data_IF_619128115278
#
_entry.id   IF_619128115278
#
_cell.length_a   1.000
_cell.length_b   1.000
_cell.length_c   1.000
_cell.angle_alpha   90.00
_cell.angle_beta   90.00
_cell.angle_gamma   90.00
#
_symmetry.space_group_name_H-M   'P 1'
#
loop_
_entity.id
_entity.type
_entity.pdbx_description
1 polymer ?
#
# COMPACT_ATOMS: atom_id res chain seq x y z
N UNK A 1 9.15 -22.40 5.07
CA UNK A 1 7.82 -22.57 4.52
C UNK A 1 7.99 -23.13 3.56
N UNK A 2 7.41 -23.95 3.13
CA UNK A 2 7.09 -24.81 1.88
C UNK A 2 6.60 -24.56 1.09
N UNK A 3 7.60 -24.28 -0.48
CA UNK A 3 6.97 -24.12 -1.69
C UNK A 3 5.73 -24.89 -2.22
N UNK A 4 4.96 -25.69 -1.46
CA UNK A 4 3.75 -25.98 -1.77
C UNK A 4 2.33 -25.19 -1.12
N UNK A 5 2.87 -24.39 -0.18
CA UNK A 5 1.99 -24.10 1.30
C UNK A 5 2.74 -22.54 0.22
N UNK A 6 3.27 -21.86 -0.40
CA UNK A 6 3.65 -20.53 -0.78
C UNK A 6 1.98 -20.89 -2.59
N UNK A 7 2.70 -21.71 -3.24
CA UNK A 7 1.48 -21.90 -3.81
C UNK A 7 0.12 -22.17 -3.69
N UNK A 8 0.07 -22.70 -2.97
CA UNK A 8 -1.55 -22.37 -1.92
C UNK A 8 -2.17 -21.09 -1.55
N UNK A 9 -1.56 -20.93 -0.92
CA UNK A 9 -1.55 -18.98 -0.58
C UNK A 9 -1.73 -17.88 -1.55
N UNK A 10 -1.05 -17.96 -2.93
CA UNK A 10 -1.09 -17.23 -3.75
C UNK A 10 -2.41 -17.25 -4.94
N UNK A 11 -2.49 -19.15 -4.93
CA UNK A 11 -4.03 -19.27 -5.54
C UNK A 11 -5.28 -18.75 -4.58
N UNK A 12 -5.18 -19.38 -3.02
CA UNK A 12 -5.93 -18.70 -2.11
C UNK A 12 -6.16 -17.30 -2.30
N UNK A 13 -4.96 -16.64 -2.33
CA UNK A 13 -5.25 -15.18 -2.60
C UNK A 13 -5.54 -14.05 -3.87
N UNK A 14 -5.58 -15.51 -4.92
CA UNK A 14 -6.51 -15.07 -6.08
C UNK A 14 -7.96 -15.20 -6.51
N UNK A 15 -8.26 -16.31 -5.39
CA UNK A 15 -9.72 -17.05 -5.00
C UNK A 15 -10.42 -16.13 -3.98
N UNK A 16 -10.05 -15.27 -3.22
CA UNK A 16 -10.73 -14.45 -2.28
C UNK A 16 -11.23 -15.61 -0.52
N UNK A 17 -10.86 -16.57 -0.56
CA UNK A 17 -11.56 -17.68 0.56
C UNK A 17 -10.12 -17.47 1.19
N UNK A 18 -10.97 -16.22 2.32
CA UNK A 18 -10.11 -16.39 4.19
C UNK A 18 -10.94 -16.77 4.90
N UNK A 19 -11.26 -18.12 5.35
CA UNK A 19 -11.94 -18.38 6.30
C UNK A 19 -11.33 -17.59 7.57
N UNK A 20 -12.08 -16.66 8.24
CA UNK A 20 -11.63 -16.06 9.43
C UNK A 20 -11.43 -17.40 10.38
N UNK A 21 -10.70 -17.78 11.18
CA UNK A 21 -10.75 -18.22 12.30
C UNK A 21 -10.40 -17.18 13.76
N UNK A 22 -11.37 -16.67 14.10
CA UNK A 22 -10.91 -15.55 15.50
C UNK A 22 -10.27 -16.12 16.36
N UNK A 23 -9.62 -15.49 16.87
CA UNK A 23 -8.99 -15.47 18.51
C UNK A 23 -9.51 -14.16 19.18
N UNK A 24 -9.70 -13.95 19.92
CA UNK A 24 -10.26 -12.79 21.03
C UNK A 24 -8.93 -13.27 21.70
N UNK A 25 -8.57 -11.97 22.20
CA UNK A 25 -7.48 -11.67 23.07
C UNK A 25 -8.37 -10.31 23.75
N UNK A 26 -8.04 -10.14 25.50
CA UNK A 26 -9.27 -9.39 26.19
C UNK A 26 -8.35 -7.80 26.25
N UNK A 27 -9.74 -7.24 26.08
CA UNK A 27 -9.37 -5.80 26.65
C UNK A 27 -8.79 -5.35 27.68
N UNK A 28 -7.76 -4.13 27.52
CA UNK A 28 -7.08 -3.76 28.63
C UNK A 28 -7.72 -1.98 28.23
N UNK A 29 -8.48 -1.80 29.56
CA UNK A 29 -8.76 -0.62 29.78
C UNK A 29 -7.53 0.07 30.21
N UNK A 30 -7.64 1.55 30.02
CA UNK A 30 -6.59 2.67 30.91
C UNK A 30 -7.12 3.62 30.51
N UNK A 31 -7.18 5.09 31.39
CA UNK A 31 -8.08 5.88 31.73
C UNK A 31 -7.95 7.28 31.37
N UNK A 32 -8.69 7.96 30.38
CA UNK A 32 -8.58 9.24 30.50
C UNK A 32 -7.74 10.36 31.42
N UNK A 33 -7.02 11.12 31.11
CA UNK A 33 -6.63 12.41 31.76
C UNK A 33 -7.78 13.62 31.66
N UNK A 34 -8.61 13.82 32.66
CA UNK A 34 -8.82 14.85 33.03
C UNK A 34 -8.18 16.23 32.82
N UNK A 35 -9.18 17.56 32.22
CA UNK A 35 -9.02 18.91 32.12
C UNK A 35 -8.09 19.65 33.33
N UNK A 36 -7.31 21.01 32.49
CA UNK A 36 -7.53 22.08 33.45
C UNK A 36 -6.95 22.30 34.75
N UNK A 37 -6.21 23.27 35.27
CA UNK A 37 -6.70 25.01 34.82
C UNK A 37 -5.40 26.07 35.17
N UNK A 38 -5.05 27.24 34.53
CA UNK A 38 -4.99 28.03 34.61
C UNK A 38 -4.36 28.49 36.26
N UNK A 39 -3.24 29.53 36.16
CA UNK A 39 -3.39 30.94 36.64
C UNK A 39 -2.12 31.71 36.58
N UNK A 40 -2.21 33.24 36.20
CA UNK A 40 -1.44 34.15 35.69
C UNK A 40 -0.09 34.91 36.89
N UNK A 41 0.97 35.09 36.74
CA UNK A 41 1.34 36.78 37.15
C UNK A 41 3.11 36.86 36.74
N UNK A 42 3.80 37.88 36.55
CA UNK A 42 3.54 38.86 36.63
C UNK A 42 5.16 39.98 36.19
N UNK A 43 5.49 40.09 35.33
CA UNK A 43 6.42 41.51 35.39
C UNK A 43 7.93 41.25 36.02
N UNK A 44 9.29 41.52 35.47
CA UNK A 44 9.38 42.72 34.28
C UNK A 44 11.17 42.63 34.03
N UNK A 45 11.09 43.36 32.75
CA UNK A 45 12.51 43.79 32.15
C UNK A 45 13.32 43.08 31.28
N UNK A 46 13.34 43.86 30.16
CA UNK A 46 13.84 43.62 29.11
C UNK A 46 15.20 43.16 28.47
N UNK A 47 15.88 43.06 27.57
CA UNK A 47 17.02 42.94 26.76
C UNK A 47 16.59 42.74 25.49
N UNK A 48 17.02 43.13 24.54
CA UNK A 48 16.85 43.29 22.90
C UNK A 48 17.79 42.31 22.46
N UNK A 49 17.65 41.55 21.83
CA UNK A 49 18.10 41.14 20.32
C UNK A 49 17.89 40.06 19.81
N UNK A 50 17.30 40.28 18.37
CA UNK A 50 17.48 39.34 17.07
C UNK A 50 17.54 37.96 17.29
N UNK A 51 16.39 37.64 16.10
CA UNK A 51 16.35 36.58 15.42
C UNK A 51 15.50 35.39 15.25
N UNK A 52 15.30 35.04 14.30
CA UNK A 52 15.02 34.16 13.50
C UNK A 52 13.26 33.50 14.26
N UNK A 53 12.70 34.05 12.81
CA UNK A 53 11.35 32.96 12.07
C UNK A 53 11.85 31.76 12.17
N UNK A 54 11.00 30.92 13.00
CA UNK A 54 10.95 29.03 12.76
C UNK A 54 9.38 28.79 12.42
N UNK A 55 9.39 29.32 11.12
CA UNK A 55 8.32 28.40 10.54
C UNK A 55 8.68 27.01 10.39
N UNK A 56 7.87 26.15 11.19
CA UNK A 56 8.03 24.54 11.72
C UNK A 56 7.03 24.54 10.20
N UNK A 57 7.43 24.02 8.47
CA UNK A 57 7.39 23.80 7.72
C UNK A 57 8.22 22.90 6.92
N UNK A 58 7.74 21.77 6.96
CA UNK A 58 8.51 20.89 6.03
C UNK A 58 9.48 19.87 6.52
N UNK A 59 9.65 18.59 6.69
CA UNK A 59 10.80 17.16 6.24
C UNK A 59 9.98 16.15 5.63
N UNK A 60 9.51 16.16 5.23
CA UNK A 60 9.20 14.85 3.97
C UNK A 60 9.32 15.50 2.75
N UNK A 61 10.08 16.36 1.59
CA UNK A 61 10.21 16.66 0.38
C UNK A 61 11.29 15.77 -0.68
N UNK A 62 12.23 15.34 0.16
CA UNK A 62 13.19 14.40 -0.53
C UNK A 62 14.33 13.35 0.00
N UNK A 63 12.92 12.52 0.26
CA UNK A 63 13.67 11.29 0.14
C UNK A 63 13.30 10.26 -1.24
N UNK A 64 14.43 9.54 -1.41
CA UNK A 64 14.72 8.94 -2.46
C UNK A 64 13.14 7.75 -2.27
N UNK A 65 12.67 8.15 -3.87
CA UNK A 65 10.99 6.95 -3.52
C UNK A 65 11.66 5.78 -3.54
N UNK A 66 11.19 4.84 -2.90
CA UNK A 66 11.32 3.37 -2.96
C UNK A 66 11.34 3.00 -4.53
N UNK A 67 12.65 2.01 -4.85
CA UNK A 67 12.75 0.99 -5.45
C UNK A 67 12.05 0.56 -6.29
N UNK A 68 10.62 0.07 -5.33
CA UNK A 68 9.22 -0.72 -6.21
C UNK A 68 8.22 0.23 -5.33
N UNK A 69 7.47 0.32 -5.60
CA UNK A 69 5.88 0.89 -5.15
C UNK A 69 4.86 0.29 -6.04
N UNK A 70 3.87 -0.24 -5.20
CA UNK A 70 2.53 -0.81 -5.56
C UNK A 70 1.70 0.42 -5.39
N UNK A 71 1.21 0.92 -6.51
CA UNK A 71 -0.50 1.43 -6.53
C UNK A 71 -1.23 0.86 -6.59
N UNK A 72 -2.42 0.81 -5.45
CA UNK A 72 -3.37 -0.16 -5.31
C UNK A 72 -4.67 0.87 -5.28
N UNK A 73 -6.10 0.13 -5.33
CA UNK A 73 -7.25 0.58 -4.69
C UNK A 73 -7.60 1.03 -3.16
N UNK A 74 -7.51 1.86 -2.64
CA UNK A 74 -7.54 2.29 -1.20
C UNK A 74 -8.62 1.77 -0.88
N UNK A 75 -9.92 1.86 -1.06
CA UNK A 75 -11.02 1.78 -0.99
C UNK A 75 -11.68 0.66 -1.11
N UNK A 76 -10.59 -0.48 -1.96
CA UNK A 76 -11.48 -1.71 -2.57
C UNK A 76 -11.09 -2.79 -2.00
N UNK A 77 -12.18 -3.79 -1.30
CA UNK A 77 -11.61 -4.87 -0.29
C UNK A 77 -11.22 -5.66 -0.79
N UNK A 78 -10.79 -6.07 -1.97
CA UNK A 78 -10.65 -7.13 -2.94
C UNK A 78 -8.64 -6.75 -3.21
N UNK A 79 -8.18 -5.69 -3.24
CA UNK A 79 -7.21 -4.90 -3.47
C UNK A 79 -6.52 -4.82 -2.17
N UNK A 80 -7.31 -4.68 -1.07
CA UNK A 80 -6.60 -4.45 0.26
C UNK A 80 -6.05 -5.98 0.63
N UNK A 81 -7.14 -7.13 0.53
CA UNK A 81 -6.39 -8.22 0.85
C UNK A 81 -5.76 -8.65 -0.20
N UNK A 82 -5.46 -8.41 -1.24
CA UNK A 82 -4.00 -8.62 -2.04
C UNK A 82 -3.15 -7.89 -1.04
N UNK A 83 -3.53 -6.87 -0.91
CA UNK A 83 -1.82 -6.22 -0.35
C UNK A 83 -1.78 -6.99 1.16
N UNK A 84 -2.74 -7.63 1.53
CA UNK A 84 -2.85 -7.82 3.13
C UNK A 84 -1.78 -9.30 2.78
N UNK A 85 -1.89 -10.02 1.95
CA UNK A 85 -1.22 -11.57 1.31
C UNK A 85 0.53 -10.52 1.23
N UNK A 86 0.70 -9.87 0.63
CA UNK A 86 1.90 -9.35 0.20
C UNK A 86 2.47 -8.68 1.46
N UNK A 87 1.94 -8.27 2.31
CA UNK A 87 2.75 -7.66 3.52
C UNK A 87 3.04 -8.98 3.80
N UNK A 88 2.34 -10.11 4.38
CA UNK A 88 2.40 -11.15 5.16
C UNK A 88 3.77 -12.64 4.35
N UNK A 89 4.07 -11.87 2.83
CA UNK A 89 4.75 -13.25 2.12
C UNK A 89 5.98 -12.29 1.60
N UNK A 90 5.71 -10.96 1.65
CA UNK A 90 7.07 -10.42 1.39
C UNK A 90 8.28 -10.34 2.62
N UNK A 91 8.81 -11.42 2.81
CA UNK A 91 9.72 -11.22 4.01
C UNK A 91 10.74 -10.34 3.74
N UNK A 92 11.49 -9.64 2.18
CA UNK A 92 12.56 -9.40 1.97
C UNK A 92 12.12 -7.21 2.02
N UNK A 93 11.08 -7.26 2.06
CA UNK A 93 10.48 -6.33 2.39
C UNK A 93 10.85 -5.16 0.78
N UNK A 94 10.79 -5.72 -0.14
CA UNK A 94 10.71 -5.35 -1.33
C UNK A 94 10.02 -3.89 -2.03
N UNK A 95 8.94 -4.06 -1.72
CA UNK A 95 7.45 -3.83 -2.16
C UNK A 95 7.27 -2.15 -0.67
N UNK A 96 6.96 -1.33 -0.81
CA UNK A 96 6.07 -0.06 -0.50
C UNK A 96 4.67 -0.28 -1.14
N UNK A 97 4.35 0.40 -0.47
CA UNK A 97 2.56 0.67 -1.07
C UNK A 97 2.14 1.76 -0.87
N UNK A 98 1.34 2.77 -2.47
CA UNK A 98 0.57 3.82 -2.01
C UNK A 98 -0.77 3.49 -2.80
N UNK A 99 -2.16 4.04 -1.99
CA UNK A 99 -3.01 3.97 -2.44
C UNK A 99 -3.30 5.02 -3.60
N UNK A 100 -4.40 4.34 -4.92
CA UNK A 100 -4.58 5.70 -5.90
C UNK A 100 -4.84 6.68 -5.48
N UNK A 101 -5.90 6.95 -4.67
CA UNK A 101 -6.51 7.87 -3.89
C UNK A 101 -5.37 9.05 -3.53
N UNK A 102 -4.04 8.82 -2.63
CA UNK A 102 -3.00 9.94 -2.07
C UNK A 102 -2.95 10.58 -3.01
N UNK A 103 -2.42 12.02 -2.45
CA UNK A 103 -1.51 12.76 -3.43
C UNK A 103 -0.34 11.78 -4.31
N UNK A 104 0.33 11.05 -3.02
CA UNK A 104 1.65 10.25 -3.81
C UNK A 104 1.22 9.52 -4.79
N UNK A 105 0.07 9.01 -4.65
CA UNK A 105 -0.05 7.71 -5.47
C UNK A 105 -0.62 8.07 -7.13
N UNK A 106 -1.39 9.74 -7.15
CA UNK A 106 -1.78 10.66 -7.71
C UNK A 106 -0.16 11.25 -8.80
N UNK A 107 0.78 11.37 -8.26
CA UNK A 107 1.77 12.07 -8.47
C UNK A 107 2.45 10.51 -9.70
N UNK A 108 2.39 9.74 -8.90
CA UNK A 108 3.15 8.75 -9.56
C UNK A 108 2.69 8.21 -10.82
N UNK A 109 1.27 8.09 -10.39
CA UNK A 109 0.23 8.10 -12.07
C UNK A 109 0.73 8.84 -12.88
N UNK A 110 0.84 10.01 -12.59
CA UNK A 110 0.87 11.35 -13.67
C UNK A 110 2.53 11.01 -14.21
N UNK A 111 3.39 10.92 -13.30
CA UNK A 111 5.13 10.54 -13.74
C UNK A 111 5.03 9.81 -14.89
N UNK A 112 4.41 8.41 -14.56
CA UNK A 112 4.39 7.39 -16.08
C UNK A 112 2.94 7.54 -16.94
N UNK A 113 2.91 9.11 -16.88
CA UNK A 113 1.54 9.37 -17.97
C UNK A 113 0.47 8.64 -18.15
N UNK A 114 -0.18 8.18 -17.04
CA UNK A 114 -1.23 7.96 -16.70
C UNK A 114 -1.90 8.97 -16.01
N UNK A 115 -3.54 8.97 -16.58
CA UNK A 115 -4.52 9.72 -15.60
C UNK A 115 -4.36 10.43 -13.67
N UNK A 116 -4.42 11.21 -13.15
CA UNK A 116 -3.88 11.11 -11.86
C UNK A 116 -5.11 10.41 -11.47
N UNK A 117 -6.09 9.81 -11.35
CA UNK A 117 -7.61 9.34 -11.24
C UNK A 117 -7.54 8.18 -11.81
N UNK A 118 -6.98 7.51 -12.26
CA UNK A 118 -6.93 6.05 -13.15
C UNK A 118 -6.45 5.22 -11.68
N UNK A 119 -7.87 4.55 -11.89
CA UNK A 119 -7.96 3.45 -10.35
C UNK A 119 -8.46 1.75 -11.07
N UNK A 120 -8.27 2.19 -12.89
CA UNK A 120 -8.89 0.81 -13.26
C UNK A 120 -8.04 -0.26 -13.12
N UNK A 121 -6.50 -0.06 -13.05
CA UNK A 121 -5.44 -1.11 -12.29
C UNK A 121 -4.68 -0.93 -11.28
N UNK A 122 -4.39 -1.84 -10.74
CA UNK A 122 -3.13 -2.04 -9.95
C UNK A 122 -1.68 -1.82 -10.75
N UNK A 123 -0.69 -1.17 -9.65
CA UNK A 123 0.43 -0.58 -10.91
C UNK A 123 1.70 -0.62 -10.22
N UNK A 124 2.61 -1.70 -10.48
CA UNK A 124 3.98 -1.62 -10.02
C UNK A 124 4.74 -0.43 -10.82
N UNK A 125 5.36 0.85 -9.97
CA UNK A 125 6.36 1.35 -10.19
C UNK A 125 7.69 1.10 -9.62
N UNK A 126 8.72 1.01 -10.73
CA UNK A 126 9.94 0.54 -10.47
C UNK A 126 10.92 1.79 -10.50
N UNK A 127 12.17 1.75 -10.04
CA UNK A 127 13.13 2.73 -10.58
C UNK A 127 12.59 4.30 -10.76
N UNK A 128 11.84 4.84 -9.75
CA UNK A 128 11.56 6.52 -9.20
C UNK A 128 10.52 6.46 -10.54
N UNK A 129 9.73 5.28 -11.53
CA UNK A 129 8.96 5.92 -12.28
C UNK A 129 9.48 5.19 -13.92
N UNK A 130 10.71 5.10 -13.90
CA UNK A 130 11.25 4.93 -15.28
C UNK A 130 11.26 3.93 -15.81
N UNK A 131 10.13 2.46 -14.91
CA UNK A 131 9.52 1.73 -15.38
C UNK A 131 8.21 1.32 -14.85
N UNK A 132 6.90 0.74 -15.50
CA UNK A 132 6.06 0.35 -14.80
C UNK A 132 5.29 -0.99 -15.48
N UNK A 133 4.74 -1.53 -14.81
CA UNK A 133 3.33 -2.57 -14.97
C UNK A 133 2.53 -2.46 -14.32
N UNK A 134 1.46 -2.40 -15.04
CA UNK A 134 0.06 -2.59 -15.20
C UNK A 134 -1.02 -3.96 -15.55
N UNK A 135 -1.50 -3.97 -14.64
CA UNK A 135 -2.97 -5.19 -14.76
C UNK A 135 -2.34 -6.50 -14.31
N UNK A 136 -2.41 -7.29 -15.58
CA UNK A 136 -1.76 -8.84 -15.24
C UNK A 136 -0.10 -8.68 -15.07
N UNK A 137 0.37 -7.57 -15.76
CA UNK A 137 2.00 -7.64 -15.90
C UNK A 137 2.45 -7.05 -14.48
N UNK A 138 1.41 -6.22 -13.93
CA UNK A 138 2.10 -5.89 -12.51
C UNK A 138 2.15 -7.35 -11.55
N UNK A 139 0.75 -7.91 -11.02
CA UNK A 139 0.72 -8.95 -10.77
C UNK A 139 1.62 -10.17 -10.87
N UNK A 140 1.69 -10.49 -12.21
CA UNK A 140 3.19 -11.38 -12.58
C UNK A 140 4.36 -10.48 -11.86
N UNK A 141 4.62 -9.61 -12.28
CA UNK A 141 5.69 -9.14 -11.84
C UNK A 141 6.16 -8.65 -10.48
N UNK A 142 5.35 -8.84 -9.65
CA UNK A 142 5.48 -8.60 -8.62
C UNK A 142 5.78 -9.80 -7.46
N UNK A 143 5.07 -11.03 -8.46
CA UNK A 143 5.39 -12.56 -7.71
C UNK A 143 6.90 -13.06 -8.20
N UNK A 144 7.04 -12.69 -9.52
CA UNK A 144 8.07 -13.07 -10.25
C UNK A 144 9.63 -12.50 -8.82
N UNK A 145 9.36 -11.17 -8.17
CA UNK A 145 10.21 -10.16 -7.39
C UNK A 145 10.07 -10.89 -5.92
N UNK A 146 9.29 -11.89 -5.59
CA UNK A 146 9.08 -12.91 -4.47
C UNK A 146 10.25 -13.65 -4.52
N UNK A 147 11.02 -14.37 -5.31
CA UNK A 147 12.09 -15.20 -5.32
C UNK A 147 11.78 -16.36 -6.16
N UNK A 148 13.50 -17.15 -5.94
CA UNK A 148 13.33 -18.08 -7.05
C UNK A 148 12.37 -19.84 -6.91
N UNK A 149 10.96 -19.17 -6.09
CA UNK A 149 9.71 -20.39 -6.16
C UNK A 149 9.05 -19.74 -6.98
N UNK A 150 8.43 -18.34 -6.82
CA UNK A 150 7.82 -17.68 -7.13
C UNK A 150 7.85 -16.95 -8.74
N UNK A 151 9.24 -16.84 -8.76
CA UNK A 151 10.06 -16.37 -10.12
C UNK A 151 9.52 -17.41 -11.39
N UNK A 152 9.52 -19.06 -11.08
CA UNK A 152 9.34 -20.01 -11.98
C UNK A 152 7.74 -19.95 -12.44
N UNK A 153 7.18 -19.82 -11.06
CA UNK A 153 5.62 -19.65 -11.42
C UNK A 153 4.78 -18.73 -12.53
N UNK A 154 5.56 -17.51 -12.45
CA UNK A 154 5.42 -16.32 -13.11
C UNK A 154 5.76 -16.38 -14.23
N UNK A 155 6.93 -16.82 -14.47
CA UNK A 155 7.25 -17.42 -16.02
C UNK A 155 6.65 -18.01 -16.82
N UNK A 156 6.40 -18.94 -16.41
CA UNK A 156 5.11 -19.84 -16.94
C UNK A 156 3.66 -19.82 -17.32
N UNK A 157 3.48 -19.06 -15.93
CA UNK A 157 2.07 -18.03 -16.08
C UNK A 157 2.15 -17.21 -17.23
N UNK A 158 3.67 -16.46 -17.73
CA UNK A 158 3.65 -15.11 -18.85
C UNK A 158 3.68 -16.06 -20.05
N UNK A 159 4.41 -17.57 -20.17
CA UNK A 159 3.77 -18.04 -21.32
C UNK A 159 3.31 -18.61 -22.08
N UNK A 160 2.43 -19.42 -21.13
CA UNK A 160 1.39 -20.23 -21.35
C UNK A 160 0.26 -19.38 -21.44
N UNK A 161 -0.08 -18.10 -20.92
CA UNK A 161 -1.25 -17.63 -20.68
C UNK A 161 -0.69 -16.39 -21.71
N UNK A 162 -1.40 -16.25 -22.81
CA UNK A 162 -1.37 -14.78 -23.94
C UNK A 162 -1.95 -13.49 -22.99
N UNK A 163 -1.07 -12.43 -23.40
CA UNK A 163 -1.26 -11.21 -22.67
C UNK A 163 -2.97 -11.19 -22.61
N UNK A 164 -3.11 -10.95 -23.78
CA UNK A 164 -4.92 -10.48 -24.03
C UNK A 164 -5.79 -11.59 -22.88
N UNK A 165 -5.70 -12.91 -22.79
CA UNK A 165 -6.49 -13.18 -21.92
C UNK A 165 -6.70 -12.86 -20.86
N UNK A 166 -5.34 -13.16 -20.47
CA UNK A 166 -4.72 -12.55 -18.93
C UNK A 166 -5.38 -11.30 -18.57
N UNK A 167 -4.90 -10.35 -19.10
CA UNK A 167 -5.91 -8.81 -18.95
C UNK A 167 -7.28 -8.68 -19.29
N UNK A 168 -7.70 -9.82 -20.01
CA UNK A 168 -9.59 -10.04 -20.20
C UNK A 168 -10.04 -10.76 -19.47
N UNK A 169 -8.83 -11.45 -18.13
CA UNK A 169 -9.39 -12.11 -16.98
C UNK A 169 -9.45 -10.97 -16.03
N UNK A 170 -8.86 -9.76 -15.90
CA UNK A 170 -8.00 -8.78 -14.96
C UNK A 170 -8.82 -8.16 -15.04
N UNK A 171 -9.40 -7.54 -16.14
CA UNK A 171 -10.25 -6.77 -16.56
C UNK A 171 -11.88 -6.68 -15.72
N UNK A 172 -12.28 -7.91 -16.05
CA UNK A 172 -13.51 -8.96 -15.42
C UNK A 172 -13.46 -8.70 -14.35
N UNK A 173 -11.96 -8.84 -13.50
CA UNK A 173 -12.06 -9.03 -11.90
C UNK A 173 -12.19 -7.77 -11.39
N UNK A 174 -11.77 -6.50 -11.95
CA UNK A 174 -11.29 -5.26 -11.76
C UNK A 174 -12.45 -4.39 -12.01
N UNK A 175 -13.33 -4.81 -13.02
CA UNK A 175 -14.53 -4.02 -13.13
C UNK A 175 -15.84 -4.92 -11.61
N UNK A 176 -15.70 -5.78 -11.29
CA UNK A 176 -16.16 -6.83 -10.53
C UNK A 176 -15.72 -6.18 -8.81
N UNK A 177 -14.53 -6.17 -8.91
CA UNK A 177 -13.76 -6.00 -7.22
C UNK A 177 -14.52 -5.33 -6.21
N UNK A 178 -15.48 -4.12 -6.78
CA UNK A 178 -16.85 -3.78 -5.66
C UNK A 178 -18.09 -4.67 -5.32
N UNK A 179 -18.09 -5.63 -6.30
CA UNK A 179 -18.71 -7.03 -5.87
C UNK A 179 -18.18 -7.82 -5.41
N UNK A 180 -17.18 -8.06 -5.88
CA UNK A 180 -17.01 -9.37 -4.87
C UNK A 180 -16.79 -9.06 -3.09
N UNK A 181 -16.06 -7.92 -2.90
CA UNK A 181 -15.76 -7.70 -1.86
C UNK A 181 -15.87 -6.45 -0.89
N UNK A 182 -17.07 -5.32 -1.88
CA UNK A 182 -17.71 -4.21 -1.22
C UNK A 182 -15.98 -3.75 -0.88
N UNK A 183 -16.43 -2.26 -1.11
CA UNK A 183 -15.82 -0.61 -0.66
C UNK A 183 -16.00 -0.63 1.00
N UNK A 184 -14.55 -0.03 1.44
CA UNK A 184 -14.73 0.41 3.23
C UNK A 184 -14.32 1.50 3.10
N UNK A 185 -14.79 2.76 4.16
CA UNK A 185 -15.00 4.10 3.65
C UNK A 185 -13.41 4.83 4.19
N UNK A 186 -12.63 4.24 4.45
CA UNK A 186 -11.01 4.35 5.09
C UNK A 186 -9.53 3.51 4.76
N UNK A 187 -8.94 4.37 4.33
CA UNK A 187 -7.52 3.67 4.42
C UNK A 187 -7.04 2.67 5.55
N UNK A 188 -6.54 1.54 4.90
CA UNK A 188 -5.74 0.90 6.19
C UNK A 188 -4.04 1.77 6.33
N UNK A 189 -3.83 2.77 5.75
CA UNK A 189 -2.44 2.99 5.51
C UNK A 189 -1.92 3.59 7.10
N UNK A 190 -3.00 3.70 7.78
CA UNK A 190 -2.99 3.94 9.21
C UNK A 190 -2.17 2.72 10.27
N UNK A 191 -2.37 1.09 9.69
CA UNK A 191 -1.67 0.62 10.23
C UNK A 191 -0.41 0.47 11.46
N UNK A 192 -0.65 1.06 12.25
CA UNK A 192 1.19 1.06 13.46
C UNK A 192 1.84 -0.37 12.72
N UNK A 193 1.41 -1.16 12.75
CA UNK A 193 2.05 -2.92 12.12
C UNK A 193 2.76 -2.56 11.23
N UNK A 194 2.62 -1.93 10.05
CA UNK A 194 3.20 -2.04 8.57
C UNK A 194 3.40 -0.06 8.29
N UNK A 195 2.92 0.64 9.04
CA UNK A 195 3.39 1.85 8.83
C UNK A 195 5.11 2.15 7.92
N UNK A 196 5.69 1.85 8.33
CA UNK A 196 6.62 1.88 7.35
C UNK A 196 6.87 1.52 6.05
N UNK A 197 5.74 0.34 5.45
CA UNK A 197 5.81 -0.05 4.26
C UNK A 197 4.52 0.89 3.25
N UNK A 198 3.92 1.79 4.14
CA UNK A 198 2.74 2.58 2.94
C UNK A 198 3.80 4.08 2.80
N UNK A 199 3.31 4.06 1.68
CA UNK A 199 3.82 5.85 1.16
C UNK A 199 1.88 6.68 1.28
N UNK A 200 2.12 7.21 1.95
CA UNK A 200 0.58 7.71 2.44
C UNK A 200 1.15 9.65 2.38
N UNK A 201 -0.22 10.45 2.60
CA UNK A 201 0.10 11.77 2.49
C UNK A 201 -1.69 12.11 3.12
#
# INVERSE_FOLDING_TARGET
MDSRTFSFLLLLGLLGLGHVVGLTGPSLNRPAWSLSSSTKRSTLLEATTSSTTTTSESTTANAPLPENVILYDGVCNFCNSWVDILLRVDFQQKFRFAPLQSTTGQKLLVKIGKEANDISSVVLVQQDGAQYFDKSQCVLKVVEELGPGADILARIARQIVPLEFRDDIYDMVAENRYNLMGKRDECRCSDPEFADRFLFD
#
